data_IF_888831825120
#
_entry.id   IF_888831825120
#
_cell.length_a   1.000
_cell.length_b   1.000
_cell.length_c   1.000
_cell.angle_alpha   90.00
_cell.angle_beta   90.00
_cell.angle_gamma   90.00
#
_symmetry.space_group_name_H-M   'P 1'
#
loop_
_entity.id
_entity.type
_entity.pdbx_description
1 polymer ?
#
# COMPACT_ATOMS: atom_id res chain seq x y z
N UNK A 1 4.30 -10.22 -7.49
CA UNK A 1 4.37 -10.77 -6.29
C UNK A 1 3.79 -9.50 -5.57
N UNK A 2 2.44 -9.65 -4.62
CA UNK A 2 1.78 -8.59 -4.52
C UNK A 2 2.08 -8.47 -2.82
N UNK A 3 1.88 -7.50 -1.88
CA UNK A 3 2.15 -7.81 -0.23
C UNK A 3 1.34 -6.65 -0.05
N UNK A 4 1.16 -6.18 1.79
CA UNK A 4 0.02 -5.42 2.02
C UNK A 4 1.51 -4.39 2.06
N UNK A 5 1.56 -3.45 1.40
CA UNK A 5 2.25 -2.07 1.57
C UNK A 5 2.09 -1.05 2.89
N UNK A 6 2.34 -0.26 3.96
CA UNK A 6 1.88 0.83 4.44
C UNK A 6 3.09 1.79 3.62
N UNK A 7 1.48 2.65 3.21
CA UNK A 7 2.15 3.88 2.18
C UNK A 7 2.18 5.41 3.53
N UNK A 8 3.11 6.21 2.87
CA UNK A 8 2.71 7.63 3.10
C UNK A 8 1.08 8.22 2.37
N UNK A 9 0.73 8.21 4.03
CA UNK A 9 -0.97 8.94 3.66
C UNK A 9 -0.94 10.22 3.86
N UNK A 10 -2.16 11.00 4.59
CA UNK A 10 -2.24 12.29 5.17
C UNK A 10 -1.09 12.10 6.70
N UNK A 11 -0.13 13.19 6.63
CA UNK A 11 1.13 13.53 7.84
C UNK A 11 0.18 14.34 8.37
N UNK A 12 -1.15 14.81 8.59
CA UNK A 12 -0.99 16.03 9.32
C UNK A 12 -3.29 15.33 9.84
N UNK A 13 -3.02 14.07 9.43
CA UNK A 13 -4.69 12.94 9.82
C UNK A 13 -4.14 12.55 11.56
N UNK A 14 -5.08 13.00 12.60
CA UNK A 14 -5.15 12.56 13.55
C UNK A 14 -5.45 10.78 14.03
N UNK A 15 -5.36 10.18 13.29
CA UNK A 15 -5.20 9.11 12.99
C UNK A 15 -4.65 8.43 12.73
N UNK A 16 -3.59 7.21 12.66
CA UNK A 16 -2.17 7.14 12.38
C UNK A 16 -2.65 5.91 11.09
N UNK A 17 -4.01 5.20 11.11
CA UNK A 17 -4.20 4.66 10.48
C UNK A 17 -4.82 5.72 8.63
N UNK A 18 -4.96 7.02 9.28
CA UNK A 18 -5.13 7.77 7.60
C UNK A 18 -3.55 8.70 7.24
N UNK A 19 -2.68 8.36 8.39
CA UNK A 19 -1.09 8.80 8.01
C UNK A 19 -0.45 7.91 7.32
N UNK A 20 -0.99 6.67 7.63
CA UNK A 20 -0.12 5.00 7.39
C UNK A 20 -1.33 4.49 6.89
N UNK A 21 -1.73 4.67 6.06
CA UNK A 21 -3.01 3.40 5.27
C UNK A 21 -2.36 1.89 4.47
N UNK A 22 -2.42 1.19 5.00
CA UNK A 22 -1.97 0.08 4.68
C UNK A 22 -2.79 -0.30 2.74
N UNK A 23 -1.90 -0.45 2.17
CA UNK A 23 -2.60 -0.89 0.73
C UNK A 23 -2.19 -2.28 0.15
N UNK A 24 -2.50 -3.09 -0.58
CA UNK A 24 -2.49 -4.31 -0.99
C UNK A 24 -1.63 -3.48 -2.42
N UNK A 25 -0.06 -3.76 -2.91
CA UNK A 25 0.15 -2.87 -4.46
C UNK A 25 0.66 -4.19 -5.02
N UNK A 26 0.78 -3.86 -6.33
CA UNK A 26 1.40 -5.25 -7.07
C UNK A 26 3.31 -4.31 -7.63
N UNK A 27 3.82 -4.89 -7.89
CA UNK A 27 4.95 -4.38 -8.37
C UNK A 27 5.66 -3.05 -9.00
N UNK A 28 4.30 -2.85 -9.96
CA UNK A 28 4.40 -1.74 -10.76
C UNK A 28 3.52 -0.54 -10.17
N UNK A 29 2.54 -0.83 -9.21
CA UNK A 29 1.79 0.13 -8.45
C UNK A 29 2.42 0.64 -7.15
N UNK A 30 3.28 -0.26 -6.76
CA UNK A 30 4.06 0.31 -5.43
C UNK A 30 5.19 1.36 -5.84
N UNK A 31 5.76 1.15 -7.12
CA UNK A 31 6.89 2.46 -7.09
C UNK A 31 6.00 4.13 -7.30
N UNK A 32 5.13 4.16 -7.75
CA UNK A 32 4.81 4.92 -7.53
C UNK A 32 3.73 5.85 -6.10
N UNK A 33 4.36 5.12 -5.51
CA UNK A 33 3.84 4.99 -3.66
C UNK A 33 5.12 5.75 -3.21
N UNK A 34 5.02 6.35 -2.03
CA UNK A 34 5.67 6.20 -0.76
C UNK A 34 5.95 4.78 0.53
N UNK A 35 6.47 3.89 -0.15
CA UNK A 35 6.94 2.45 0.93
C UNK A 35 7.18 3.13 2.16
N UNK A 36 6.62 3.27 3.50
CA UNK A 36 7.25 3.33 5.18
C UNK A 36 7.70 1.84 5.42
N UNK A 37 7.00 0.92 5.37
CA UNK A 37 6.81 -0.82 5.67
C UNK A 37 6.19 -1.20 4.44
N UNK A 38 7.33 -2.82 4.33
CA UNK A 38 6.51 -3.45 3.71
C UNK A 38 6.28 -4.75 4.48
N UNK A 39 4.97 -5.26 3.77
CA UNK A 39 4.15 -6.01 5.25
C UNK A 39 4.21 -7.94 3.93
N UNK A 40 3.21 -8.45 4.65
CA UNK A 40 3.31 -9.96 4.36
C UNK A 40 2.90 -9.85 2.91
N UNK A 41 3.28 -10.76 2.28
CA UNK A 41 2.46 -11.45 0.90
C UNK A 41 0.66 -11.58 0.81
N UNK A 42 0.12 -10.41 0.23
CA UNK A 42 -1.40 -11.09 0.13
C UNK A 42 -1.79 -11.71 -1.09
N UNK A 43 -2.95 -11.85 -0.93
CA UNK A 43 -3.78 -12.51 -2.49
C UNK A 43 -4.61 -11.30 -2.58
N UNK A 44 -5.00 -10.12 -1.87
CA UNK A 44 -6.03 -9.11 -2.26
C UNK A 44 -5.29 -8.81 -3.42
N UNK A 45 -6.41 -8.14 -4.43
CA UNK A 45 -6.51 -7.48 -5.35
C UNK A 45 -5.32 -6.31 -5.40
N UNK A 46 -4.52 -5.62 -6.08
CA UNK A 46 -3.96 -4.50 -6.15
C UNK A 46 -5.03 -3.42 -6.19
N UNK A 47 -4.83 -2.39 -5.28
CA UNK A 47 -6.24 -1.61 -4.19
C UNK A 47 -5.77 -0.17 -5.24
N UNK A 48 -4.61 -0.23 -6.43
CA UNK A 48 -4.90 0.42 -7.38
C UNK A 48 -5.57 0.85 -8.98
N UNK A 49 -5.06 -0.51 -8.85
CA UNK A 49 -4.99 -1.14 -10.49
C UNK A 49 -5.96 -2.00 -10.69
N UNK A 50 -6.44 -2.89 -9.65
CA UNK A 50 -7.52 -4.53 -9.13
C UNK A 50 -6.74 -5.43 -10.39
N UNK A 51 -4.90 -5.03 -10.35
CA UNK A 51 -4.54 -6.30 -11.58
C UNK A 51 -4.17 -7.30 -10.97
N UNK A 52 -4.41 -8.25 -10.86
CA UNK A 52 -3.83 -9.55 -10.45
C UNK A 52 -2.85 -9.99 -11.12
N UNK A 53 -2.11 -9.45 -11.54
CA UNK A 53 -0.45 -9.48 -12.13
C UNK A 53 0.66 -9.62 -11.19
#
# INVERSE_FOLDING_TARGET
>A
MRKIYVTEGDKNAKKQKLAYPKLALCDKCVKDYVIISEGERTYEECAKCGADD
#
